data_IF_417884473860
#
_entry.id   IF_417884473860
#
_cell.length_a   1.000
_cell.length_b   1.000
_cell.length_c   1.000
_cell.angle_alpha   90.00
_cell.angle_beta   90.00
_cell.angle_gamma   90.00
#
_symmetry.space_group_name_H-M   'P 1'
#
loop_
_entity.id
_entity.type
_entity.pdbx_description
1 polymer ?
#
# COMPACT_ATOMS: atom_id res chain seq x y z
N UNK A 1 -13.67 -8.92 21.85
CA UNK A 1 -13.86 -10.18 22.31
C UNK A 1 -14.48 -10.30 21.44
N UNK A 2 -15.39 -11.60 20.54
CA UNK A 2 -16.81 -12.33 20.29
C UNK A 2 -17.58 -12.58 21.53
N UNK A 3 -18.83 -12.14 21.21
CA UNK A 3 -19.34 -12.41 22.01
C UNK A 3 -19.65 -13.89 22.51
N UNK A 4 -19.16 -14.87 21.53
CA UNK A 4 -19.38 -16.29 22.13
C UNK A 4 -18.36 -16.04 23.46
N UNK A 5 -16.60 -15.56 22.98
CA UNK A 5 -15.59 -15.86 23.95
C UNK A 5 -15.93 -15.09 25.18
N UNK A 6 -16.56 -14.57 25.35
CA UNK A 6 -16.93 -13.95 26.78
C UNK A 6 -17.95 -14.23 27.11
N UNK A 7 -19.02 -15.47 26.72
CA UNK A 7 -19.54 -16.30 27.21
C UNK A 7 -19.00 -17.41 27.86
N UNK A 8 -18.29 -18.07 26.89
CA UNK A 8 -17.29 -19.50 27.64
C UNK A 8 -16.27 -18.82 28.55
N UNK A 9 -15.78 -17.56 29.18
CA UNK A 9 -15.22 -17.34 29.79
C UNK A 9 -15.75 -17.09 30.90
N UNK A 10 -17.16 -16.45 30.84
CA UNK A 10 -17.93 -16.08 32.10
C UNK A 10 -18.44 -17.62 32.25
N UNK A 11 -18.60 -18.79 31.69
CA UNK A 11 -18.79 -19.60 32.44
C UNK A 11 -17.68 -20.77 33.10
N UNK A 12 -16.45 -21.02 32.41
CA UNK A 12 -15.12 -21.12 32.68
C UNK A 12 -14.86 -20.73 33.56
N UNK A 13 -15.18 -19.33 34.55
CA UNK A 13 -14.91 -19.13 35.89
C UNK A 13 -16.11 -19.11 36.61
N UNK A 14 -16.97 -19.79 36.16
CA UNK A 14 -18.44 -19.89 37.30
C UNK A 14 -17.35 -21.03 38.00
N UNK A 15 -17.24 -21.15 39.44
CA UNK A 15 -16.91 -22.02 40.91
C UNK A 15 -18.42 -23.08 40.82
N UNK A 16 -19.00 -23.06 40.33
CA UNK A 16 -20.19 -24.33 40.41
C UNK A 16 -19.37 -25.52 39.30
N UNK A 17 -18.81 -25.40 38.62
CA UNK A 17 -18.44 -26.17 37.47
C UNK A 17 -17.31 -27.10 37.66
N UNK A 18 -16.57 -26.76 39.42
CA UNK A 18 -15.94 -27.85 39.77
C UNK A 18 -14.50 -28.59 39.59
N UNK A 19 -13.78 -27.45 38.77
CA UNK A 19 -12.65 -27.66 38.11
C UNK A 19 -11.76 -27.58 38.92
N UNK A 20 -10.21 -27.94 38.78
CA UNK A 20 -8.89 -28.28 38.93
C UNK A 20 -8.48 -26.36 38.61
N UNK A 21 -7.89 -25.78 39.51
CA UNK A 21 -7.65 -24.77 39.40
C UNK A 21 -6.65 -23.84 37.75
N UNK A 22 -5.33 -25.07 37.83
CA UNK A 22 -4.54 -25.17 36.71
C UNK A 22 -5.33 -25.64 35.08
N UNK A 23 -6.54 -26.40 35.33
CA UNK A 23 -7.38 -26.62 34.17
C UNK A 23 -7.99 -25.35 33.98
N UNK A 24 -8.71 -24.72 35.17
CA UNK A 24 -8.93 -23.23 34.78
C UNK A 24 -8.34 -21.77 34.24
N UNK A 25 -7.26 -21.87 34.15
CA UNK A 25 -6.03 -21.30 34.00
C UNK A 25 -5.42 -21.43 32.59
N UNK A 26 -5.32 -22.81 32.30
CA UNK A 26 -5.36 -23.20 31.11
C UNK A 26 -6.39 -22.88 29.78
N UNK A 27 -7.57 -23.04 30.32
CA UNK A 27 -8.65 -22.86 29.60
C UNK A 27 -8.53 -21.61 28.96
N UNK A 28 -8.64 -20.36 30.38
CA UNK A 28 -8.88 -18.93 29.72
C UNK A 28 -7.92 -18.72 28.94
N UNK A 29 -6.21 -18.88 29.03
CA UNK A 29 -5.47 -18.69 28.55
C UNK A 29 -6.07 -18.92 26.55
N UNK A 30 -6.36 -20.50 26.62
CA UNK A 30 -6.95 -20.70 25.35
C UNK A 30 -8.09 -19.94 24.56
N UNK A 31 -9.01 -19.61 25.58
CA UNK A 31 -10.05 -18.89 25.17
C UNK A 31 -9.54 -17.13 24.40
N UNK A 32 -8.50 -16.68 25.49
CA UNK A 32 -7.87 -15.50 24.93
C UNK A 32 -6.75 -15.49 23.99
N UNK A 33 -5.95 -16.54 23.78
CA UNK A 33 -5.52 -17.09 22.44
C UNK A 33 -6.87 -17.32 21.09
N UNK A 34 -7.43 -18.28 21.70
CA UNK A 34 -8.98 -17.70 20.33
C UNK A 34 -9.31 -16.83 19.91
N UNK A 35 -9.94 -16.31 20.90
CA UNK A 35 -10.23 -14.54 20.51
C UNK A 35 -9.22 -13.17 19.87
N UNK A 36 -8.05 -13.69 20.20
CA UNK A 36 -6.82 -12.80 19.77
C UNK A 36 -7.05 -13.45 17.70
N UNK A 37 -6.89 -14.98 17.70
CA UNK A 37 -6.91 -15.39 15.95
C UNK A 37 -8.05 -15.20 15.71
N UNK A 38 -9.07 -15.25 16.07
CA UNK A 38 -10.27 -14.39 15.83
C UNK A 38 -10.37 -13.17 14.85
N UNK A 39 -9.52 -12.36 16.13
CA UNK A 39 -9.72 -10.84 15.93
C UNK A 39 -8.39 -11.06 14.59
N UNK A 40 -7.66 -11.36 14.57
CA UNK A 40 -6.41 -11.28 13.30
C UNK A 40 -7.48 -11.79 12.18
N UNK A 41 -7.96 -13.20 11.93
CA UNK A 41 -8.71 -13.39 10.67
C UNK A 41 -9.78 -11.99 10.31
N UNK A 42 -10.13 -11.55 11.32
CA UNK A 42 -11.35 -10.51 10.91
C UNK A 42 -10.35 -9.15 10.69
N UNK A 43 -9.49 -8.59 10.75
CA UNK A 43 -8.67 -7.83 10.45
C UNK A 43 -8.66 -8.15 9.18
N UNK A 44 -7.63 -9.52 9.23
CA UNK A 44 -7.82 -10.07 7.92
C UNK A 44 -8.40 -10.00 6.72
N UNK A 45 -9.29 -10.19 7.15
CA UNK A 45 -10.89 -10.57 6.18
C UNK A 45 -11.16 -8.56 6.21
N UNK A 46 -11.10 -7.80 6.65
CA UNK A 46 -11.28 -6.94 6.68
C UNK A 46 -10.34 -5.60 5.68
N UNK A 47 -9.24 -5.98 5.34
CA UNK A 47 -8.55 -5.77 4.78
C UNK A 47 -8.69 -6.44 3.91
N UNK A 48 -9.20 -7.37 3.04
CA UNK A 48 -9.24 -7.90 2.07
C UNK A 48 -10.91 -7.36 1.51
N UNK A 49 -11.88 -7.25 2.44
CA UNK A 49 -13.01 -7.25 2.06
C UNK A 49 -13.28 -5.37 1.94
N UNK A 50 -12.13 -4.99 2.42
CA UNK A 50 -11.69 -3.47 1.95
C UNK A 50 -11.15 -3.25 0.50
N UNK A 51 -12.36 -3.92 -0.36
CA UNK A 51 -11.49 -4.62 -1.80
C UNK A 51 -10.93 -3.30 -2.22
N UNK A 52 -9.40 -3.29 -2.45
CA UNK A 52 -8.72 -2.64 -2.51
C UNK A 52 -9.12 -2.34 -4.75
N UNK A 53 -9.29 -0.99 -4.65
CA UNK A 53 -10.22 -0.36 -5.58
C UNK A 53 -8.87 -1.48 -6.70
N UNK A 54 -9.74 -1.30 -8.24
CA UNK A 54 -8.24 -1.57 -9.08
C UNK A 54 -7.40 -0.83 -9.16
N UNK A 55 -7.53 0.19 -9.69
CA UNK A 55 -6.79 1.68 -9.56
C UNK A 55 -5.85 1.69 -8.21
N UNK A 56 -6.33 1.43 -7.26
CA UNK A 56 -5.02 0.94 -5.82
C UNK A 56 -3.79 -0.01 -6.28
N UNK A 57 -4.52 -1.62 -6.69
CA UNK A 57 -3.55 -2.58 -7.17
C UNK A 57 -3.15 -2.11 -8.57
N UNK A 58 -3.63 -1.30 -9.18
CA UNK A 58 -2.59 -1.22 -10.50
C UNK A 58 -1.53 -0.19 -10.10
N UNK A 59 -1.37 0.70 -9.36
CA UNK A 59 -0.57 1.50 -8.61
C UNK A 59 0.29 0.77 -8.17
N UNK A 60 -0.09 -0.22 -6.81
CA UNK A 60 0.57 -1.13 -6.60
C UNK A 60 1.95 -2.08 -7.24
N UNK A 61 0.86 -2.33 -8.16
CA UNK A 61 1.67 -3.15 -9.27
C UNK A 61 2.68 -2.43 -9.76
N UNK A 62 2.12 -1.58 -10.60
CA UNK A 62 3.40 -0.59 -11.33
C UNK A 62 4.36 -0.30 -10.13
N UNK A 63 4.40 0.36 -9.18
CA UNK A 63 5.31 0.16 -8.13
C UNK A 63 6.50 -1.05 -8.11
N UNK A 64 5.52 -1.94 -7.89
CA UNK A 64 6.75 -3.29 -8.13
C UNK A 64 7.29 -3.34 -9.64
N UNK A 65 6.36 -3.63 -10.68
CA UNK A 65 7.51 -3.60 -11.61
C UNK A 65 8.42 -2.25 -11.76
N UNK A 66 8.44 -0.93 -11.35
CA UNK A 66 9.11 -0.39 -11.33
C UNK A 66 10.74 -1.08 -10.60
N UNK A 67 10.50 -1.42 -9.17
CA UNK A 67 11.34 -2.07 -8.84
C UNK A 67 11.96 -3.20 -9.43
N UNK A 68 10.92 -4.07 -9.89
CA UNK A 68 11.58 -5.75 -10.21
C UNK A 68 11.91 -5.56 -11.91
N UNK A 69 11.50 -4.44 -12.92
CA UNK A 69 12.01 -4.37 -14.26
C UNK A 69 13.10 -3.59 -14.26
N UNK A 70 13.12 -2.25 -13.69
CA UNK A 70 14.13 -0.96 -14.15
C UNK A 70 14.93 -1.09 -12.77
N UNK A 71 14.64 -1.71 -11.70
CA UNK A 71 15.61 -1.46 -11.13
C UNK A 71 15.61 -0.79 -10.03
N UNK A 72 14.65 0.25 -9.92
CA UNK A 72 14.45 1.78 -9.00
C UNK A 72 13.77 1.34 -7.79
N UNK A 73 15.19 0.49 -7.23
CA UNK A 73 15.08 -0.01 -5.67
C UNK A 73 14.80 1.07 -4.29
N UNK A 74 14.23 0.63 -3.33
CA UNK A 74 13.97 1.72 -2.16
C UNK A 74 15.37 2.59 -1.85
N UNK A 75 16.29 2.15 -2.06
CA UNK A 75 17.95 2.02 -2.07
C UNK A 75 18.41 3.40 -3.28
N UNK A 76 17.80 3.20 -4.26
CA UNK A 76 18.41 4.16 -5.32
C UNK A 76 17.37 4.91 -5.34
N UNK A 77 15.87 4.88 -4.58
CA UNK A 77 15.29 6.49 -4.49
C UNK A 77 15.55 6.79 -3.48
N UNK A 78 15.81 6.53 -2.31
CA UNK A 78 17.13 7.13 -1.10
C UNK A 78 18.29 8.15 -2.02
N UNK A 79 18.56 7.84 -3.18
CA UNK A 79 19.32 9.10 -3.77
C UNK A 79 18.64 10.17 -4.62
N UNK A 80 17.49 10.41 -4.80
CA UNK A 80 16.35 11.16 -5.25
C UNK A 80 16.32 12.13 -3.68
N UNK A 81 17.29 13.01 -3.21
CA UNK A 81 16.74 13.80 -2.65
C UNK A 81 15.65 15.07 -2.13
N UNK A 82 16.36 15.66 -4.24
CA UNK A 82 16.03 17.05 -4.09
C UNK A 82 14.16 17.37 -4.47
N UNK A 83 13.45 16.32 -3.96
CA UNK A 83 11.95 15.88 -5.03
C UNK A 83 11.93 15.66 -6.06
N UNK A 84 12.98 14.65 -6.92
CA UNK A 84 12.85 14.37 -8.75
C UNK A 84 11.78 13.20 -8.77
N UNK A 85 11.27 12.48 -7.76
CA UNK A 85 10.46 11.47 -8.01
C UNK A 85 8.90 12.19 -7.78
N UNK A 86 8.81 13.68 -7.09
CA UNK A 86 7.76 13.60 -7.00
C UNK A 86 7.62 14.82 -8.41
N UNK A 87 8.75 15.20 -8.72
CA UNK A 87 8.62 16.21 -9.93
C UNK A 87 8.60 15.31 -11.40
N UNK A 88 8.98 13.87 -11.25
CA UNK A 88 8.49 13.15 -12.33
C UNK A 88 6.85 12.86 -12.39
N UNK A 89 6.43 12.85 -10.95
CA UNK A 89 4.90 12.18 -11.04
C UNK A 89 4.40 13.29 -11.82
N UNK A 90 4.54 14.97 -11.18
CA UNK A 90 3.57 15.64 -11.27
C UNK A 90 4.04 15.89 -13.05
N UNK A 91 4.76 15.69 -13.80
CA UNK A 91 4.95 15.66 -14.89
C UNK A 91 4.50 14.99 -15.75
N UNK A 92 4.26 13.86 -15.31
CA UNK A 92 3.12 12.47 -15.76
C UNK A 92 1.90 13.38 -15.53
N UNK A 93 1.31 13.52 -14.41
CA UNK A 93 -0.43 14.13 -14.33
C UNK A 93 -0.22 15.44 -14.93
N UNK A 94 0.38 16.48 -15.24
CA UNK A 94 0.16 17.63 -15.79
C UNK A 94 0.08 17.14 -17.02
N UNK A 95 0.71 15.91 -17.35
CA UNK A 95 0.97 15.71 -19.16
C UNK A 95 -1.12 15.20 -19.48
N UNK A 96 -0.76 14.19 -18.84
CA UNK A 96 -2.56 13.99 -18.58
C UNK A 96 -3.53 15.18 -18.46
N UNK A 97 -3.24 16.08 -17.86
CA UNK A 97 -3.98 17.01 -17.59
C UNK A 97 -3.67 18.38 -19.39
N UNK A 98 -3.28 18.19 -19.23
CA UNK A 98 -2.40 19.13 -20.77
C UNK A 98 -3.24 18.09 -22.11
N UNK A 99 -3.04 17.27 -22.05
CA UNK A 99 -3.51 16.10 -23.64
C UNK A 99 -4.82 15.96 -23.15
N UNK A 100 -5.15 15.89 -22.01
CA UNK A 100 -6.83 15.11 -22.41
C UNK A 100 -7.66 15.26 -23.39
N UNK A 101 -7.93 16.48 -24.09
CA UNK A 101 -8.17 17.20 -25.26
C UNK A 101 -7.78 16.19 -26.46
N UNK A 102 -6.60 16.20 -26.42
CA UNK A 102 -5.63 15.57 -28.05
C UNK A 102 -5.83 13.79 -27.60
N UNK A 103 -6.45 13.35 -26.43
CA UNK A 103 -6.17 11.71 -26.30
C UNK A 103 -7.63 11.25 -26.62
N UNK A 104 -8.64 12.46 -26.70
CA UNK A 104 -10.26 12.05 -26.79
C UNK A 104 -9.93 12.05 -28.06
N UNK A 105 -9.58 12.99 -28.90
CA UNK A 105 -9.78 13.09 -30.42
C UNK A 105 -8.69 12.76 -31.44
N UNK A 106 -7.50 12.16 -31.15
CA UNK A 106 -6.16 12.37 -31.57
C UNK A 106 -5.51 11.46 -30.78
N UNK A 107 -6.21 10.07 -30.32
CA UNK A 107 -4.85 9.37 -29.26
C UNK A 107 -3.30 8.98 -29.77
N UNK A 108 -3.40 8.59 -31.26
CA UNK A 108 -2.00 8.46 -31.36
C UNK A 108 -1.34 9.60 -30.70
N UNK A 109 -1.57 10.50 -31.52
CA UNK A 109 -0.93 11.68 -30.74
C UNK A 109 -0.82 12.18 -29.68
N UNK A 110 -1.05 11.30 -28.35
CA UNK A 110 -0.94 11.38 -26.82
C UNK A 110 0.69 11.89 -26.64
N UNK A 111 1.16 10.72 -27.15
CA UNK A 111 2.78 10.63 -26.88
C UNK A 111 3.96 11.60 -27.76
N UNK A 112 3.34 12.17 -28.64
CA UNK A 112 4.33 12.83 -29.19
C UNK A 112 4.63 13.99 -28.68
N UNK A 113 4.47 14.26 -27.32
CA UNK A 113 5.22 15.64 -26.77
C UNK A 113 6.50 15.54 -26.23
N UNK A 114 7.69 16.34 -26.60
CA UNK A 114 9.19 15.21 -25.64
C UNK A 114 8.74 16.11 -24.03
N UNK A 115 9.98 15.66 -23.09
CA UNK A 115 10.00 15.59 -21.81
C UNK A 115 9.81 16.99 -21.60
N UNK A 116 8.85 17.14 -20.60
CA UNK A 116 8.79 18.43 -20.21
C UNK A 116 10.12 19.25 -19.07
N UNK A 117 10.15 20.10 -19.46
CA UNK A 117 11.39 21.24 -19.14
C UNK A 117 11.50 20.51 -17.35
N UNK A 118 10.70 20.60 -16.61
CA UNK A 118 10.81 20.10 -15.20
C UNK A 118 10.62 18.75 -15.00
N UNK A 119 10.90 18.00 -16.06
CA UNK A 119 11.12 16.32 -16.17
C UNK A 119 12.63 16.51 -15.44
N UNK A 120 13.31 15.74 -14.33
CA UNK A 120 13.99 15.52 -13.55
C UNK A 120 15.25 14.67 -14.28
N UNK A 121 14.91 13.85 -15.55
CA UNK A 121 16.23 12.68 -15.80
C UNK A 121 15.89 12.76 -17.27
N UNK A 122 17.00 12.38 -17.34
CA UNK A 122 17.03 12.35 -19.15
C UNK A 122 15.72 11.65 -19.87
N UNK A 123 15.66 12.66 -20.63
CA UNK A 123 14.26 12.42 -22.10
C UNK A 123 14.33 10.92 -22.56
N UNK A 124 15.26 9.91 -22.24
CA UNK A 124 14.77 8.64 -22.41
C UNK A 124 14.08 7.87 -21.79
N UNK A 125 13.78 8.50 -20.50
CA UNK A 125 13.18 7.50 -19.35
C UNK A 125 11.53 8.42 -19.42
N UNK A 126 11.57 9.75 -20.38
CA UNK A 126 10.15 10.38 -20.14
C UNK A 126 9.42 9.08 -21.36
N UNK A 127 8.63 8.29 -20.60
CA UNK A 127 7.64 7.54 -21.98
C UNK A 127 6.65 7.38 -21.54
N UNK A 128 5.37 8.44 -22.08
CA UNK A 128 4.08 8.63 -21.69
C UNK A 128 3.54 7.66 -22.77
N UNK A 129 2.25 7.04 -22.01
CA UNK A 129 1.50 5.91 -23.04
C UNK A 129 0.16 6.32 -23.32
N UNK A 130 -0.47 6.60 -22.46
CA UNK A 130 -2.55 6.86 -21.71
C UNK A 130 -2.35 7.91 -20.78
N UNK A 131 -3.60 8.66 -20.52
CA UNK A 131 -4.11 9.31 -19.12
C UNK A 131 -4.52 8.17 -18.14
N UNK A 132 -4.65 7.40 -18.36
CA UNK A 132 -4.68 6.04 -17.32
C UNK A 132 -3.41 5.42 -16.69
N UNK A 133 -2.67 5.09 -17.49
CA UNK A 133 -1.13 4.68 -17.32
C UNK A 133 -0.23 5.37 -16.90
N UNK A 134 -0.10 6.75 -17.21
CA UNK A 134 0.24 7.56 -17.03
C UNK A 134 -0.21 8.21 -15.58
N UNK A 135 -1.35 7.98 -15.53
CA UNK A 135 -1.60 8.58 -13.56
C UNK A 135 -1.43 7.43 -12.48
N UNK A 136 -1.00 6.12 -13.37
CA UNK A 136 -0.68 5.39 -12.63
C UNK A 136 0.61 5.09 -12.31
N UNK A 137 1.81 5.50 -13.63
CA UNK A 137 2.84 5.68 -12.67
C UNK A 137 3.45 6.46 -11.92
N UNK A 138 2.34 8.04 -12.46
CA UNK A 138 2.43 9.01 -11.03
C UNK A 138 1.72 8.62 -10.09
N UNK A 139 1.42 7.78 -9.80
CA UNK A 139 0.84 7.71 -8.38
C UNK A 139 2.02 6.59 -7.43
N UNK A 140 2.86 5.63 -8.45
CA UNK A 140 3.62 4.83 -8.14
C UNK A 140 4.52 5.66 -7.53
N UNK A 141 5.10 6.22 -9.03
CA UNK A 141 6.04 7.77 -8.40
C UNK A 141 6.11 8.68 -6.98
N UNK A 142 4.73 8.87 -6.79
CA UNK A 142 4.49 9.02 -5.45
C UNK A 142 4.46 8.48 -4.37
N UNK A 143 4.03 7.22 -4.42
CA UNK A 143 4.29 6.19 -3.24
C UNK A 143 6.16 5.98 -2.98
N UNK A 144 6.87 5.88 -4.11
CA UNK A 144 8.45 5.77 -3.94
C UNK A 144 8.79 7.21 -3.02
N UNK A 145 8.37 8.19 -3.21
CA UNK A 145 8.58 9.30 -2.35
C UNK A 145 8.41 9.28 -1.11
N UNK A 146 6.66 8.79 -1.14
CA UNK A 146 6.33 8.60 0.54
C UNK A 146 7.44 7.68 1.10
N UNK A 147 7.44 6.63 0.53
CA UNK A 147 8.47 5.30 0.99
C UNK A 147 9.75 6.17 1.42
N UNK A 148 10.55 7.12 0.49
CA UNK A 148 11.55 7.56 0.88
C UNK A 148 11.73 8.53 1.69
N UNK A 149 10.77 9.36 2.18
CA UNK A 149 10.46 10.17 3.07
C UNK A 149 10.47 9.79 4.81
N UNK A 150 9.46 8.56 4.54
CA UNK A 150 9.29 7.13 5.88
C UNK A 150 10.25 6.73 6.15
N UNK A 151 11.28 6.16 5.46
CA UNK A 151 12.37 6.15 5.31
C UNK A 151 13.24 6.97 6.06
N UNK A 152 13.70 7.76 5.69
CA UNK A 152 14.08 9.15 5.77
C UNK A 152 14.08 9.46 7.63
N UNK A 153 12.65 9.05 7.71
CA UNK A 153 11.85 9.77 8.77
C UNK A 153 11.85 8.59 9.62
N UNK A 154 12.65 7.58 9.40
CA UNK A 154 12.76 6.44 10.56
C UNK A 154 11.09 5.74 10.81
N UNK A 155 10.09 6.26 10.03
CA UNK A 155 9.10 5.64 9.88
C UNK A 155 8.72 4.69 9.34
N UNK A 156 8.67 3.39 10.14
CA UNK A 156 8.11 2.00 9.47
C UNK A 156 6.92 1.49 10.13
N UNK A 157 6.42 0.89 9.20
CA UNK A 157 5.38 0.03 9.77
C UNK A 157 5.71 -1.23 11.24
N UNK A 158 5.42 -0.24 11.91
CA UNK A 158 5.40 -1.56 13.64
C UNK A 158 4.61 -2.00 13.34
N UNK A 159 5.25 -3.70 13.04
CA UNK A 159 3.92 -4.58 12.61
C UNK A 159 3.99 -4.96 14.24
N UNK A 160 2.94 -4.59 15.38
CA UNK A 160 3.41 -4.84 16.32
C UNK A 160 2.66 -6.25 16.17
N UNK A 161 3.95 -7.12 16.94
CA UNK A 161 3.86 -8.82 16.94
C UNK A 161 5.00 -9.43 17.26
N UNK A 162 6.19 -9.20 17.97
CA UNK A 162 7.18 -9.64 18.12
C UNK A 162 7.68 -9.99 19.59
#
# INVERSE_FOLDING_TARGET
>A
MSDKYAALRKEVLDPAIGSKDHLRKLALQLLDELAERDADKRRIAELEAGNLSRSAVDVLAERRRQVTAEGWTPEHDDTHESGELAGAAACYARHVNGRQWVYRTRPESYTSEAAPNEWPWDEVWWKPKSPRSDLVRAGALILAEIERLDRAAGISLKIEGE
#
